data_IF_064994554650
#
_entry.id   IF_064994554650
#
_cell.length_a   1.000
_cell.length_b   1.000
_cell.length_c   1.000
_cell.angle_alpha   90.00
_cell.angle_beta   90.00
_cell.angle_gamma   90.00
#
_symmetry.space_group_name_H-M   'P 1'
#
loop_
_entity.id
_entity.type
_entity.pdbx_description
1 polymer ?
#
# COMPACT_ATOMS: atom_id res chain seq x y z
N UNK A 1 -22.61 -7.28 -40.29
CA UNK A 1 -22.43 -7.88 -38.53
C UNK A 1 -21.33 -6.76 -38.14
N UNK A 2 -21.37 -6.00 -37.39
CA UNK A 2 -20.23 -5.43 -37.01
C UNK A 2 -19.37 -5.88 -35.81
N UNK A 3 -18.35 -6.14 -36.29
CA UNK A 3 -16.97 -6.62 -35.03
C UNK A 3 -16.41 -5.52 -34.61
N UNK A 4 -17.03 -4.18 -33.76
CA UNK A 4 -15.77 -3.32 -33.30
C UNK A 4 -14.86 -4.42 -31.91
N UNK A 5 -13.95 -4.25 -32.26
CA UNK A 5 -12.96 -4.88 -31.49
C UNK A 5 -12.37 -2.93 -30.71
N UNK A 6 -13.16 -3.40 -29.35
CA UNK A 6 -12.35 -2.42 -28.28
C UNK A 6 -11.02 -2.59 -27.67
N UNK A 7 -9.98 -2.04 -29.01
CA UNK A 7 -8.50 -1.50 -28.90
C UNK A 7 -8.89 -0.80 -27.35
N UNK A 8 -8.58 -1.20 -26.08
CA UNK A 8 -8.21 -0.72 -25.18
C UNK A 8 -6.77 0.64 -25.37
N UNK A 9 -7.02 1.99 -25.71
CA UNK A 9 -6.32 2.65 -25.98
C UNK A 9 -5.49 3.02 -25.08
N UNK A 10 -4.08 3.24 -24.91
CA UNK A 10 -3.36 3.55 -23.70
C UNK A 10 -4.13 4.85 -23.26
N UNK A 11 -4.25 5.08 -22.28
CA UNK A 11 -4.61 6.53 -21.18
C UNK A 11 -3.52 7.61 -21.63
N UNK A 12 -3.76 9.25 -22.56
CA UNK A 12 -2.32 9.73 -22.48
C UNK A 12 -1.91 10.24 -21.00
N UNK A 13 -0.20 10.30 -20.60
CA UNK A 13 -0.26 11.00 -20.01
C UNK A 13 -0.67 12.73 -19.98
N UNK A 14 -1.63 13.03 -19.05
CA UNK A 14 -2.15 14.24 -18.40
C UNK A 14 -1.06 15.23 -17.64
N UNK A 15 -0.94 16.47 -17.82
CA UNK A 15 -0.83 17.14 -17.05
C UNK A 15 -1.24 17.46 -15.91
N UNK A 16 -0.46 18.04 -14.06
CA UNK A 16 -1.26 17.77 -13.35
C UNK A 16 -2.57 18.51 -13.34
N UNK A 17 -2.49 19.88 -14.35
CA UNK A 17 -3.71 20.54 -14.64
C UNK A 17 -4.64 20.09 -14.87
N UNK A 18 -3.98 19.57 -16.08
CA UNK A 18 -5.59 18.61 -16.94
C UNK A 18 -6.03 17.68 -16.01
N UNK A 19 -5.51 16.98 -14.98
CA UNK A 19 -5.54 15.68 -14.16
C UNK A 19 -6.70 16.39 -13.39
N UNK A 20 -6.22 18.05 -13.02
CA UNK A 20 -7.25 18.48 -12.15
C UNK A 20 -8.64 18.87 -12.54
N UNK A 21 -8.54 19.13 -13.43
CA UNK A 21 -9.61 20.02 -14.60
C UNK A 21 -10.59 18.81 -15.26
N UNK A 22 -9.92 17.39 -15.26
CA UNK A 22 -10.89 16.52 -14.89
C UNK A 22 -11.75 16.45 -13.75
N UNK A 23 -11.23 16.17 -12.75
CA UNK A 23 -11.95 16.10 -11.39
C UNK A 23 -12.33 17.11 -10.98
N UNK A 24 -12.22 18.36 -11.45
CA UNK A 24 -13.72 19.56 -11.01
C UNK A 24 -14.78 19.20 -11.69
N UNK A 25 -14.58 18.57 -13.18
CA UNK A 25 -15.62 18.21 -14.18
C UNK A 25 -16.91 17.12 -13.42
N UNK A 26 -15.78 16.31 -13.16
CA UNK A 26 -16.18 15.04 -12.12
C UNK A 26 -17.06 15.33 -11.00
N UNK A 27 -16.73 16.33 -10.01
CA UNK A 27 -17.49 17.32 -8.75
C UNK A 27 -18.50 17.38 -9.40
N UNK A 28 -18.03 18.22 -10.20
CA UNK A 28 -19.63 19.15 -10.96
C UNK A 28 -20.38 18.57 -10.96
N UNK A 29 -20.28 17.13 -11.76
CA UNK A 29 -21.67 16.59 -12.60
C UNK A 29 -22.26 15.50 -11.02
N UNK A 30 -21.63 15.47 -10.30
CA UNK A 30 -22.24 14.59 -8.99
C UNK A 30 -22.45 13.33 -9.98
N UNK A 31 -24.12 12.66 -9.82
CA UNK A 31 -24.92 11.68 -9.62
C UNK A 31 -25.52 11.41 -11.33
N UNK A 32 -24.87 12.48 -12.10
CA UNK A 32 -25.62 12.45 -13.01
C UNK A 32 -25.09 11.58 -14.16
N UNK A 33 -25.67 10.95 -15.06
CA UNK A 33 -25.28 9.78 -15.74
C UNK A 33 -24.41 10.11 -17.37
N UNK A 34 -23.45 9.51 -16.93
CA UNK A 34 -22.21 9.73 -18.05
C UNK A 34 -23.09 9.71 -19.75
N UNK A 35 -23.35 10.60 -20.68
CA UNK A 35 -24.17 10.73 -21.70
C UNK A 35 -22.72 10.48 -22.95
N UNK A 36 -22.67 10.09 -24.47
CA UNK A 36 -21.73 10.49 -24.75
C UNK A 36 -21.33 11.70 -25.53
N UNK A 37 -22.75 12.45 -25.55
CA UNK A 37 -22.16 13.88 -26.26
C UNK A 37 -21.59 14.93 -25.50
N UNK A 38 -21.53 14.30 -23.80
CA UNK A 38 -20.86 15.11 -22.82
C UNK A 38 -19.17 14.26 -23.02
N UNK A 39 -19.04 13.81 -22.83
CA UNK A 39 -17.57 12.87 -23.33
C UNK A 39 -16.64 13.42 -24.11
N UNK A 40 -17.89 13.87 -25.15
CA UNK A 40 -17.46 14.57 -26.40
C UNK A 40 -16.82 16.13 -26.26
N UNK A 41 -17.68 16.65 -25.52
CA UNK A 41 -17.41 18.14 -25.13
C UNK A 41 -16.70 18.25 -24.35
N UNK A 42 -16.26 17.60 -23.23
CA UNK A 42 -14.97 17.57 -22.30
C UNK A 42 -13.94 17.21 -23.28
N UNK A 43 -13.82 16.07 -23.92
CA UNK A 43 -12.73 15.45 -24.88
C UNK A 43 -12.39 16.85 -25.55
N UNK A 44 -13.17 17.48 -26.34
CA UNK A 44 -12.93 18.54 -27.48
C UNK A 44 -12.24 20.08 -26.42
N UNK A 45 -12.76 20.08 -25.49
CA UNK A 45 -12.51 21.44 -24.60
C UNK A 45 -11.05 20.98 -23.97
N UNK A 46 -10.39 19.68 -24.16
CA UNK A 46 -9.07 19.44 -23.44
C UNK A 46 -8.44 19.39 -24.37
N UNK A 47 -8.60 19.48 -26.03
CA UNK A 47 -7.86 19.30 -27.30
C UNK A 47 -7.68 20.58 -27.73
N UNK A 48 -8.97 21.87 -27.14
CA UNK A 48 -8.62 23.10 -27.46
C UNK A 48 -7.63 24.13 -26.42
N UNK A 49 -8.11 23.00 -25.34
CA UNK A 49 -7.36 24.07 -23.97
C UNK A 49 -5.73 23.79 -24.72
N UNK A 50 -4.66 23.45 -25.35
CA UNK A 50 -3.64 23.17 -25.58
C UNK A 50 -2.78 24.43 -26.53
N UNK A 51 -3.07 24.99 -25.77
CA UNK A 51 -1.56 26.06 -26.47
C UNK A 51 -0.17 25.89 -25.58
N UNK A 52 0.56 24.70 -26.62
CA UNK A 52 1.80 24.91 -25.83
C UNK A 52 2.29 23.11 -25.88
N UNK A 53 2.90 22.71 -27.25
CA UNK A 53 4.16 21.91 -27.59
C UNK A 53 3.98 20.56 -26.26
N UNK A 54 2.73 20.11 -25.70
CA UNK A 54 2.46 18.37 -25.65
C UNK A 54 1.16 18.13 -25.65
N UNK A 55 0.92 17.91 -26.79
CA UNK A 55 -0.40 17.28 -27.51
C UNK A 55 -0.86 15.86 -26.96
N UNK A 56 -1.53 16.01 -26.08
CA UNK A 56 -2.21 14.67 -25.48
C UNK A 56 -3.67 15.04 -25.87
N UNK A 57 -4.45 14.75 -26.59
CA UNK A 57 -5.79 14.88 -27.30
C UNK A 57 -6.45 13.88 -26.75
N UNK A 58 -7.52 13.82 -25.76
CA UNK A 58 -7.99 12.76 -25.16
C UNK A 58 -8.74 12.88 -26.02
N UNK A 59 -9.30 11.55 -25.97
CA UNK A 59 -10.65 11.05 -26.74
C UNK A 59 -11.81 10.62 -25.75
N UNK A 60 -13.39 11.22 -26.66
CA UNK A 60 -14.34 11.01 -25.75
C UNK A 60 -14.64 9.69 -25.12
N UNK A 61 -13.70 8.30 -25.65
CA UNK A 61 -14.08 6.95 -24.85
C UNK A 61 -13.13 6.74 -23.89
N UNK A 62 -11.65 7.78 -23.91
CA UNK A 62 -10.58 7.61 -22.82
C UNK A 62 -11.43 8.81 -21.69
N UNK A 63 -12.38 9.91 -22.12
CA UNK A 63 -12.83 10.73 -21.30
C UNK A 63 -13.70 9.38 -20.71
N UNK A 64 -14.54 8.55 -20.89
CA UNK A 64 -15.81 7.97 -20.36
C UNK A 64 -15.17 6.93 -19.83
N UNK A 65 -13.82 6.41 -20.10
CA UNK A 65 -13.74 5.14 -19.02
C UNK A 65 -13.06 5.80 -17.99
N UNK A 66 -11.85 6.96 -17.92
CA UNK A 66 -11.61 7.63 -16.90
C UNK A 66 -12.82 7.64 -15.97
N UNK A 67 -13.86 8.71 -16.05
CA UNK A 67 -14.90 8.49 -15.42
C UNK A 67 -15.71 7.28 -14.89
N UNK A 68 -16.01 6.13 -15.58
CA UNK A 68 -16.52 5.03 -14.65
C UNK A 68 -15.47 4.20 -13.96
N UNK A 69 -14.17 4.24 -14.19
CA UNK A 69 -13.06 3.96 -13.12
C UNK A 69 -13.24 5.23 -11.94
N UNK A 70 -13.70 6.43 -11.93
CA UNK A 70 -13.97 7.18 -10.65
C UNK A 70 -15.09 6.54 -9.88
N UNK A 71 -16.37 6.51 -11.01
CA UNK A 71 -17.35 5.84 -9.90
C UNK A 71 -17.54 4.80 -9.68
N UNK A 72 -16.24 3.71 -9.90
CA UNK A 72 -16.50 2.55 -8.96
C UNK A 72 -15.62 2.71 -7.78
N UNK A 73 -14.54 3.45 -7.87
CA UNK A 73 -14.07 4.02 -6.46
C UNK A 73 -14.86 4.60 -5.64
N UNK A 74 -15.82 5.57 -6.30
CA UNK A 74 -16.88 6.02 -5.58
C UNK A 74 -18.22 5.05 -4.62
N UNK A 75 -18.44 4.21 -5.44
CA UNK A 75 -19.65 3.28 -5.31
C UNK A 75 -18.75 2.36 -4.27
N UNK A 76 -17.29 2.21 -4.01
CA UNK A 76 -16.78 1.25 -3.01
C UNK A 76 -16.56 2.04 -1.92
N UNK A 77 -16.61 3.05 -1.71
CA UNK A 77 -16.75 4.34 -0.71
C UNK A 77 -18.27 4.37 -0.34
N UNK A 78 -19.16 3.99 -1.14
CA UNK A 78 -20.62 4.34 -0.45
C UNK A 78 -20.94 2.71 -0.10
N UNK A 79 -20.79 1.77 -0.16
CA UNK A 79 -20.53 0.52 0.24
C UNK A 79 -20.01 0.16 1.96
N UNK A 80 -19.31 0.86 1.94
CA UNK A 80 -19.02 1.36 3.39
C UNK A 80 -18.97 2.41 4.36
N UNK A 81 -19.99 2.44 5.43
CA UNK A 81 -20.14 3.83 5.66
C UNK A 81 -19.27 5.03 5.94
N UNK A 82 -19.81 6.27 6.05
CA UNK A 82 -19.13 7.35 5.53
C UNK A 82 -18.56 7.99 6.65
N UNK A 83 -17.61 8.62 7.07
CA UNK A 83 -16.89 9.54 7.62
C UNK A 83 -16.16 10.66 6.77
N UNK A 84 -16.57 11.66 6.40
CA UNK A 84 -16.31 12.83 6.54
C UNK A 84 -14.32 13.36 6.54
N UNK A 85 -14.34 14.27 5.50
CA UNK A 85 -14.15 15.89 5.97
C UNK A 85 -14.05 16.28 4.38
N UNK A 86 -14.91 17.25 4.46
CA UNK A 86 -14.81 18.45 3.33
C UNK A 86 -13.68 19.53 3.87
N UNK A 87 -12.87 20.18 2.79
CA UNK A 87 -11.93 21.16 3.59
C UNK A 87 -12.56 22.53 3.82
N UNK A 88 -12.24 22.79 5.40
CA UNK A 88 -12.02 24.85 5.47
C UNK A 88 -11.42 24.53 6.64
N UNK A 89 -10.79 25.90 6.74
CA UNK A 89 -9.80 26.42 6.79
C UNK A 89 -9.31 26.64 8.29
N UNK A 90 -8.30 26.51 8.79
CA UNK A 90 -7.51 26.46 10.50
C UNK A 90 -7.79 26.14 11.84
N UNK A 91 -7.04 24.94 11.73
CA UNK A 91 -6.53 25.72 13.41
C UNK A 91 -5.14 24.19 13.93
N UNK A 92 -4.32 24.92 14.33
CA UNK A 92 -3.47 24.01 15.56
C UNK A 92 -4.03 23.59 16.70
N UNK A 93 -4.04 22.22 16.43
CA UNK A 93 -4.33 21.23 17.63
C UNK A 93 -3.29 21.13 18.56
N UNK A 94 -3.34 22.05 19.73
CA UNK A 94 -2.07 21.66 20.54
C UNK A 94 -2.92 20.39 21.56
N UNK A 95 -2.04 19.64 22.16
CA UNK A 95 -2.62 18.71 22.96
C UNK A 95 -2.97 18.94 24.29
N UNK A 96 -4.46 18.14 24.78
CA UNK A 96 -5.02 18.35 25.93
C UNK A 96 -6.39 17.66 26.40
N UNK A 97 -5.96 16.55 27.76
CA UNK A 97 -7.45 15.37 27.66
C UNK A 97 -8.39 15.71 27.85
N UNK A 98 -9.00 14.22 28.24
CA UNK A 98 -10.80 13.86 28.35
C UNK A 98 -11.12 12.82 28.44
N UNK A 99 -11.25 11.96 29.08
CA UNK A 99 -12.00 10.94 29.41
C UNK A 99 -13.55 10.55 28.66
N UNK A 100 -13.79 9.51 28.11
CA UNK A 100 -15.14 9.29 27.77
C UNK A 100 -15.21 8.05 26.77
N UNK A 101 -15.27 6.54 27.84
CA UNK A 101 -15.63 5.22 26.93
C UNK A 101 -16.63 5.39 25.85
N UNK A 102 -17.03 4.71 24.62
CA UNK A 102 -17.72 3.86 24.18
C UNK A 102 -17.30 3.18 22.69
N UNK A 103 -17.17 2.14 22.51
CA UNK A 103 -17.49 1.37 21.17
C UNK A 103 -16.61 1.35 19.80
N UNK A 104 -15.29 0.78 20.45
CA UNK A 104 -14.64 0.09 18.94
C UNK A 104 -14.59 1.20 17.00
N UNK A 105 -14.48 1.97 17.53
CA UNK A 105 -13.58 3.10 15.99
C UNK A 105 -12.30 2.61 16.70
N UNK A 106 -11.49 2.19 16.50
CA UNK A 106 -10.02 2.09 16.44
C UNK A 106 -9.57 3.93 16.28
N UNK A 107 -9.25 4.54 17.59
CA UNK A 107 -8.86 5.96 17.52
C UNK A 107 -7.99 5.91 16.07
N UNK A 108 -8.35 6.88 14.90
CA UNK A 108 -7.47 7.22 14.15
C UNK A 108 -5.95 7.96 14.31
N UNK A 109 -6.28 8.57 15.47
CA UNK A 109 -5.52 9.28 15.93
C UNK A 109 -4.06 8.64 16.52
N UNK A 110 -4.58 6.91 17.15
CA UNK A 110 -3.31 6.51 17.63
C UNK A 110 -2.92 5.68 16.07
N UNK A 111 -2.95 5.48 15.43
CA UNK A 111 -2.69 5.08 14.17
C UNK A 111 -1.40 5.68 13.37
N UNK A 112 -0.02 4.93 13.60
CA UNK A 112 0.85 5.48 13.03
C UNK A 112 1.53 4.67 11.74
N UNK A 113 2.39 5.12 11.06
CA UNK A 113 2.32 4.73 9.85
C UNK A 113 3.86 4.73 9.31
N UNK A 114 4.49 3.99 8.44
CA UNK A 114 5.46 3.87 7.88
C UNK A 114 5.43 3.62 6.48
N UNK A 115 6.37 4.45 5.67
CA UNK A 115 6.23 4.22 4.43
C UNK A 115 8.18 4.01 3.76
N UNK A 116 7.59 3.09 2.76
CA UNK A 116 9.18 2.62 1.93
C UNK A 116 9.35 3.20 1.10
N UNK A 117 10.40 4.17 1.29
CA UNK A 117 11.22 5.07 0.09
C UNK A 117 12.16 4.53 -1.26
N UNK A 118 11.90 4.47 -1.69
CA UNK A 118 11.98 4.08 -3.31
C UNK A 118 13.76 4.77 -3.30
N UNK A 119 14.38 5.60 -2.83
CA UNK A 119 16.01 5.78 -2.89
C UNK A 119 16.54 4.75 -2.42
N UNK A 120 16.11 4.35 -1.06
CA UNK A 120 16.83 3.98 -0.35
C UNK A 120 16.49 1.92 -0.01
N UNK A 121 14.86 2.33 -0.52
CA UNK A 121 14.54 1.05 -0.26
C UNK A 121 14.53 1.11 1.57
N UNK A 122 13.88 1.94 2.25
CA UNK A 122 14.44 1.56 3.76
C UNK A 122 12.82 2.00 4.12
N UNK A 123 12.30 1.82 5.19
CA UNK A 123 11.40 2.12 5.83
C UNK A 123 11.26 3.23 6.31
N UNK A 124 10.73 4.44 6.71
CA UNK A 124 10.79 5.76 7.67
C UNK A 124 9.38 5.77 7.94
N UNK A 125 8.90 6.62 9.06
CA UNK A 125 7.90 7.25 9.65
C UNK A 125 7.45 8.03 9.12
N UNK A 126 6.18 8.01 9.08
CA UNK A 126 5.39 9.21 7.94
C UNK A 126 4.92 9.96 9.39
N UNK A 127 5.41 11.07 9.29
CA UNK A 127 4.67 12.15 9.48
C UNK A 127 3.71 12.62 9.68
N UNK A 128 2.91 12.72 8.02
CA UNK A 128 2.18 13.02 7.58
C UNK A 128 1.95 12.65 5.90
N UNK A 129 0.90 12.58 5.88
CA UNK A 129 0.04 12.38 4.31
C UNK A 129 -0.19 13.71 3.79
N UNK A 130 -0.13 14.15 3.22
CA UNK A 130 0.18 15.32 1.82
C UNK A 130 -1.12 15.49 1.22
N UNK A 131 -1.37 14.98 0.28
CA UNK A 131 -2.27 14.16 -0.78
C UNK A 131 -2.48 13.09 -1.21
N UNK A 132 -3.33 12.87 -1.99
CA UNK A 132 -3.15 11.55 -2.48
C UNK A 132 -3.58 11.62 -3.97
N UNK A 133 -3.04 11.00 -5.09
CA UNK A 133 -3.77 10.27 -6.55
C UNK A 133 -4.44 8.95 -6.91
N UNK A 134 -5.18 8.83 -7.95
CA UNK A 134 -5.28 7.46 -8.41
C UNK A 134 -4.74 7.40 -10.11
N UNK A 135 -3.81 7.03 -10.51
CA UNK A 135 -3.23 6.51 -11.89
C UNK A 135 -3.99 5.99 -12.34
N UNK A 136 -4.08 6.42 -13.96
CA UNK A 136 -4.67 5.49 -14.88
C UNK A 136 -4.86 4.02 -14.61
N UNK A 137 -3.37 3.21 -14.08
CA UNK A 137 -3.98 2.21 -13.87
C UNK A 137 -4.44 1.14 -12.83
N UNK A 138 -5.18 2.52 -12.60
CA UNK A 138 -6.19 1.94 -10.73
C UNK A 138 -5.05 2.06 -9.76
N UNK A 139 -4.12 2.39 -9.49
CA UNK A 139 -3.26 2.15 -8.07
C UNK A 139 -3.49 3.53 -7.69
N UNK A 140 -3.19 3.29 -6.26
CA UNK A 140 -3.56 4.42 -5.08
C UNK A 140 -2.25 4.86 -4.90
N UNK A 141 -2.03 6.29 -4.70
CA UNK A 141 -1.22 6.80 -4.19
C UNK A 141 -1.05 7.90 -3.34
N UNK A 142 -0.05 8.00 -2.57
CA UNK A 142 -0.38 9.10 -1.69
C UNK A 142 0.67 9.78 -1.27
N UNK A 143 0.83 11.11 -1.10
CA UNK A 143 1.85 12.29 -1.17
C UNK A 143 2.31 11.90 0.78
N UNK A 144 3.63 11.49 0.77
CA UNK A 144 4.28 11.41 1.95
C UNK A 144 5.25 12.24 2.43
N UNK A 145 5.36 12.84 3.79
CA UNK A 145 6.18 13.34 3.96
C UNK A 145 7.01 12.58 5.50
N UNK A 146 7.69 12.35 5.35
CA UNK A 146 8.76 11.72 6.55
C UNK A 146 8.85 12.26 7.70
N UNK A 147 9.22 11.40 8.75
CA UNK A 147 9.53 12.39 10.00
C UNK A 147 10.98 12.16 10.31
N UNK A 148 11.29 13.77 10.75
CA UNK A 148 12.85 14.20 10.59
C UNK A 148 13.08 14.67 9.11
N UNK A 149 12.65 14.57 8.12
CA UNK A 149 12.56 15.19 6.78
C UNK A 149 11.71 16.06 6.50
N UNK A 150 13.10 17.09 5.58
CA UNK A 150 12.25 18.51 5.02
C UNK A 150 11.48 17.78 3.33
N UNK A 151 10.36 19.19 3.09
CA UNK A 151 9.30 18.92 1.80
C UNK A 151 9.78 18.31 0.62
N UNK A 152 11.69 18.49 0.84
CA UNK A 152 12.62 18.23 -0.42
C UNK A 152 12.83 16.42 -0.70
N UNK A 153 12.41 16.30 0.38
CA UNK A 153 11.98 14.21 0.59
C UNK A 153 11.08 14.25 0.34
N UNK A 154 9.71 14.34 0.13
CA UNK A 154 8.62 13.95 0.22
C UNK A 154 8.71 13.15 -0.97
N UNK A 155 7.72 11.58 -0.84
CA UNK A 155 7.60 11.05 -2.11
C UNK A 155 6.34 10.70 -2.54
N UNK A 156 5.86 10.16 -3.67
CA UNK A 156 4.79 9.77 -4.06
C UNK A 156 4.78 8.44 -3.68
N UNK A 157 4.20 7.64 -2.75
CA UNK A 157 3.97 6.24 -2.88
C UNK A 157 2.72 5.54 -2.90
N UNK A 158 2.53 4.23 -3.85
CA UNK A 158 1.76 3.43 -3.84
C UNK A 158 1.20 2.80 -2.41
N UNK A 159 0.11 3.08 -2.12
CA UNK A 159 -0.52 2.62 -0.90
C UNK A 159 -0.83 1.53 -0.55
N UNK A 160 -0.59 0.44 -1.37
CA UNK A 160 -0.54 -0.66 -1.39
C UNK A 160 0.37 -1.47 -0.72
N UNK A 161 1.78 -1.37 -1.46
CA UNK A 161 2.72 -1.94 -1.19
C UNK A 161 3.83 -1.15 -0.88
N UNK A 162 3.52 0.24 -0.75
CA UNK A 162 4.44 1.19 0.22
C UNK A 162 4.68 2.21 1.28
N UNK A 163 3.35 1.85 2.20
CA UNK A 163 2.63 2.51 3.09
C UNK A 163 2.10 1.13 3.67
N UNK A 164 2.51 1.18 5.43
CA UNK A 164 1.71 0.12 6.31
C UNK A 164 1.65 0.87 7.66
N UNK A 165 1.02 0.25 8.67
CA UNK A 165 1.10 0.56 10.11
C UNK A 165 2.27 0.71 10.41
N UNK A 166 2.93 1.23 11.24
CA UNK A 166 3.98 1.31 12.08
C UNK A 166 4.80 0.20 12.26
N UNK A 167 5.79 -0.47 12.30
CA UNK A 167 6.31 -1.59 13.23
C UNK A 167 6.81 -0.96 14.74
N UNK A 168 6.60 -2.28 15.39
CA UNK A 168 7.06 -1.70 17.04
C UNK A 168 7.62 -2.40 17.55
N UNK A 169 8.95 -2.03 18.16
CA UNK A 169 10.36 -2.16 18.75
C UNK A 169 10.18 -3.41 19.88
N UNK A 170 10.74 -3.89 19.75
CA UNK A 170 10.60 -5.79 20.69
C UNK A 170 11.33 -5.10 22.02
N UNK A 171 10.74 -5.64 23.28
CA UNK A 171 11.20 -5.41 24.30
C UNK A 171 11.51 -7.30 24.89
N UNK A 172 12.45 -7.19 25.63
CA UNK A 172 13.61 -8.01 25.76
C UNK A 172 12.58 -8.84 25.94
N UNK A 173 11.59 -8.97 26.94
CA UNK A 173 10.77 -10.16 27.83
C UNK A 173 9.47 -10.15 26.40
N UNK A 174 9.78 -10.19 25.34
CA UNK A 174 8.76 -10.16 24.13
C UNK A 174 9.41 -10.72 23.21
N UNK A 175 11.13 -11.41 23.20
CA UNK A 175 11.35 -12.01 22.39
C UNK A 175 10.81 -13.68 22.17
N UNK A 176 10.26 -13.91 22.48
CA UNK A 176 8.83 -14.69 22.52
C UNK A 176 7.95 -14.83 21.23
N UNK A 177 7.75 -13.61 20.96
CA UNK A 177 6.66 -13.25 20.01
C UNK A 177 7.12 -13.46 18.93
N UNK A 178 8.17 -13.68 18.11
CA UNK A 178 9.51 -13.17 17.03
C UNK A 178 9.57 -14.90 16.89
N UNK A 179 9.07 -15.44 15.39
CA UNK A 179 8.96 -16.72 14.95
C UNK A 179 9.91 -17.23 13.80
N UNK A 180 10.33 -18.40 13.24
CA UNK A 180 11.05 -18.46 12.00
C UNK A 180 9.41 -18.53 10.99
N UNK A 181 9.90 -17.67 9.77
CA UNK A 181 9.31 -17.22 8.61
C UNK A 181 8.37 -15.82 9.01
N UNK A 182 8.52 -15.34 10.38
CA UNK A 182 8.09 -13.77 10.39
C UNK A 182 8.30 -12.71 9.89
N UNK A 183 8.23 -11.94 9.22
CA UNK A 183 8.56 -10.34 8.78
C UNK A 183 8.76 -9.76 9.98
N UNK A 184 9.94 -9.23 9.80
CA UNK A 184 10.43 -8.14 10.87
C UNK A 184 10.82 -7.06 10.06
N UNK A 185 10.95 -5.11 10.30
CA UNK A 185 11.48 -4.42 10.17
C UNK A 185 12.98 -4.53 11.33
N UNK A 186 13.98 -4.52 10.40
CA UNK A 186 15.64 -4.98 10.93
C UNK A 186 16.23 -3.86 10.48
N UNK A 187 16.68 -3.35 11.57
CA UNK A 187 17.97 -2.30 11.67
C UNK A 187 19.09 -2.96 10.76
N UNK A 188 19.92 -2.49 9.67
CA UNK A 188 20.82 -2.57 8.74
C UNK A 188 21.83 -1.34 9.46
N UNK A 189 22.95 -1.89 10.11
CA UNK A 189 23.92 -0.65 10.19
C UNK A 189 25.37 -1.22 9.10
N UNK A 190 25.88 -0.13 8.53
CA UNK A 190 27.30 -0.25 7.65
C UNK A 190 27.50 0.79 8.25
N UNK A 191 29.16 0.90 7.43
CA UNK A 191 29.98 2.16 7.99
C UNK A 191 29.63 3.27 7.31
N UNK A 192 28.98 3.40 5.82
CA UNK A 192 28.72 4.45 5.65
C UNK A 192 26.98 4.54 6.06
N UNK A 193 26.59 3.36 5.95
CA UNK A 193 24.90 3.94 6.53
C UNK A 193 24.51 2.72 7.23
N UNK A 194 22.91 3.94 7.47
CA UNK A 194 22.30 2.99 8.77
C UNK A 194 20.55 2.85 8.60
N UNK A 195 20.03 2.13 7.86
CA UNK A 195 18.77 1.82 7.09
C UNK A 195 17.96 0.73 8.60
N UNK A 196 16.29 1.15 8.03
CA UNK A 196 15.65 -0.06 8.64
C UNK A 196 14.71 -0.66 7.27
N UNK A 197 14.94 -1.97 7.11
CA UNK A 197 15.20 -3.11 5.98
C UNK A 197 13.86 -4.04 6.47
N UNK A 198 13.04 -4.04 5.80
CA UNK A 198 11.99 -5.53 5.89
C UNK A 198 13.68 -6.83 5.92
N UNK A 199 13.18 -7.78 6.73
CA UNK A 199 13.80 -9.00 6.85
C UNK A 199 12.63 -10.11 6.89
N UNK A 200 13.12 -11.23 6.59
CA UNK A 200 12.35 -12.46 7.72
C UNK A 200 13.18 -13.23 7.98
N UNK A 201 12.42 -13.90 9.10
CA UNK A 201 13.74 -14.47 10.37
C UNK A 201 13.92 -15.91 9.71
N UNK A 202 14.77 -16.34 9.78
CA UNK A 202 15.01 -17.67 8.57
C UNK A 202 15.05 -18.70 10.07
N UNK A 203 15.74 -17.79 11.35
CA UNK A 203 16.15 -19.02 12.59
C UNK A 203 15.93 -18.86 13.50
N UNK A 204 15.61 -19.01 14.97
CA UNK A 204 15.88 -18.09 16.04
C UNK A 204 16.53 -18.82 16.93
N UNK A 205 17.92 -18.49 17.40
CA UNK A 205 18.65 -19.15 17.83
C UNK A 205 18.27 -19.08 19.69
N UNK A 206 17.50 -19.71 20.43
CA UNK A 206 16.76 -18.96 21.87
C UNK A 206 18.15 -19.42 23.23
N UNK A 207 18.10 -18.69 23.85
CA UNK A 207 19.27 -18.61 24.82
C UNK A 207 18.09 -18.55 26.20
N UNK A 208 18.52 -19.12 27.70
CA UNK A 208 18.22 -18.82 28.47
C UNK A 208 18.67 -17.34 28.90
N UNK A 209 17.84 -16.21 29.66
CA UNK A 209 18.03 -15.03 29.86
C UNK A 209 17.07 -14.48 30.75
N UNK A 210 17.38 -13.44 31.20
CA UNK A 210 16.11 -12.57 32.13
C UNK A 210 15.11 -11.87 31.14
N UNK A 211 13.90 -11.34 31.79
CA UNK A 211 13.54 -10.68 31.35
C UNK A 211 13.64 -9.07 30.52
N UNK A 212 14.72 -8.64 31.20
CA UNK A 212 15.11 -7.64 31.30
C UNK A 212 16.26 -7.35 29.96
N UNK A 213 17.21 -8.35 29.90
CA UNK A 213 18.26 -8.38 28.86
C UNK A 213 17.86 -9.77 28.11
N UNK A 214 17.62 -9.94 26.63
CA UNK A 214 17.25 -10.75 25.78
C UNK A 214 18.78 -11.01 24.67
N UNK A 215 19.44 -12.24 25.43
CA UNK A 215 20.75 -12.63 24.59
C UNK A 215 20.36 -13.83 23.64
N UNK A 216 19.10 -13.78 23.02
CA UNK A 216 18.50 -14.36 21.86
C UNK A 216 19.32 -13.96 20.45
N UNK A 217 19.39 -14.74 19.68
CA UNK A 217 20.10 -14.91 18.26
C UNK A 217 19.41 -14.61 17.38
N UNK A 218 19.07 -13.45 16.71
CA UNK A 218 17.93 -13.93 15.16
C UNK A 218 18.53 -14.05 13.65
N UNK A 219 18.65 -15.03 13.18
CA UNK A 219 19.22 -15.04 11.69
C UNK A 219 18.31 -14.70 10.90
N UNK A 220 18.33 -13.26 10.47
CA UNK A 220 17.50 -13.12 9.27
C UNK A 220 17.82 -13.03 8.14
N UNK A 221 16.92 -13.19 7.33
CA UNK A 221 17.30 -12.90 5.67
C UNK A 221 16.79 -11.23 5.22
N UNK A 222 17.48 -10.56 4.70
CA UNK A 222 17.03 -9.41 4.09
C UNK A 222 16.35 -9.42 2.98
N UNK A 223 15.31 -8.85 2.70
CA UNK A 223 13.98 -8.53 1.55
C UNK A 223 14.52 -8.19 0.18
N UNK A 224 15.44 -7.54 0.54
CA UNK A 224 15.93 -6.51 -0.44
C UNK A 224 17.14 -7.06 -1.29
N UNK A 225 17.92 -7.86 -0.84
CA UNK A 225 19.17 -8.51 -1.27
C UNK A 225 19.49 -10.10 -1.12
N UNK A 226 18.61 -10.17 0.16
CA UNK A 226 18.79 -11.76 0.38
C UNK A 226 20.04 -12.33 1.14
N UNK A 227 20.53 -11.29 1.75
CA UNK A 227 21.83 -11.37 2.99
C UNK A 227 21.08 -11.65 4.22
N UNK A 228 21.95 -12.63 4.70
CA UNK A 228 21.78 -13.13 6.20
C UNK A 228 22.39 -12.90 6.92
N UNK A 229 22.06 -12.40 8.29
CA UNK A 229 22.85 -11.77 9.28
C UNK A 229 22.45 -12.58 10.52
N UNK A 230 22.93 -12.48 11.67
CA UNK A 230 22.67 -12.75 13.01
C UNK A 230 22.52 -11.60 13.89
N UNK A 231 21.17 -11.00 14.24
CA UNK A 231 21.27 -10.28 14.90
C UNK A 231 20.66 -9.94 16.43
N UNK A 232 20.66 -8.96 17.10
CA UNK A 232 19.81 -9.20 18.69
C UNK A 232 18.78 -8.41 18.34
N UNK A 233 17.81 -8.68 19.65
CA UNK A 233 16.51 -8.01 19.57
C UNK A 233 16.02 -6.96 19.48
N UNK A 234 17.55 -5.98 20.48
CA UNK A 234 17.37 -4.33 19.44
C UNK A 234 17.73 -3.98 18.32
N UNK A 235 17.93 -4.68 16.68
CA UNK A 235 17.71 -4.35 15.96
C UNK A 235 16.28 -4.74 14.94
N UNK A 236 15.23 -5.16 15.47
CA UNK A 236 14.01 -5.91 15.20
C UNK A 236 12.89 -5.11 16.12
N UNK A 237 12.22 -4.65 15.07
CA UNK A 237 10.22 -4.44 15.17
C UNK A 237 9.66 -5.27 14.69
N UNK A 238 8.75 -5.54 15.21
CA UNK A 238 7.74 -6.10 15.15
C UNK A 238 6.54 -5.83 14.13
N UNK A 239 6.15 -6.41 13.03
CA UNK A 239 4.84 -5.90 11.95
C UNK A 239 3.55 -6.56 13.26
N UNK A 240 2.73 -5.21 13.41
CA UNK A 240 1.42 -5.88 13.87
C UNK A 240 0.61 -6.63 13.58
N UNK A 241 0.59 -6.92 11.94
CA UNK A 241 -0.03 -8.36 11.39
C UNK A 241 1.12 -8.21 10.48
N UNK A 242 1.01 -9.84 11.28
CA UNK A 242 1.95 -10.69 10.18
C UNK A 242 1.39 -11.22 8.41
N UNK A 243 1.83 -10.49 7.56
CA UNK A 243 1.97 -10.82 6.80
C UNK A 243 2.24 -12.39 5.63
N UNK A 244 1.31 -13.36 5.89
CA UNK A 244 1.11 -14.77 5.49
C UNK A 244 1.78 -14.74 4.36
N UNK A 245 3.32 -15.24 4.25
CA UNK A 245 3.65 -15.55 2.78
C UNK A 245 2.59 -15.80 1.44
N UNK A 246 2.62 -14.96 0.72
CA UNK A 246 2.10 -15.26 -0.76
C UNK A 246 2.04 -16.55 -0.87
N UNK A 247 1.50 -17.41 -1.09
CA UNK A 247 1.91 -18.87 -1.58
C UNK A 247 1.33 -18.46 -3.21
N UNK A 248 2.60 -18.66 -3.69
CA UNK A 248 2.79 -18.54 -4.83
C UNK A 248 2.36 -20.18 -5.35
N UNK A 249 0.78 -19.92 -5.59
CA UNK A 249 0.53 -21.34 -5.93
C UNK A 249 0.80 -21.12 -7.35
N UNK A 250 2.05 -22.11 -7.72
CA UNK A 250 2.72 -21.88 -9.43
C UNK A 250 1.27 -23.01 -10.07
N UNK A 251 1.03 -22.07 -11.12
CA UNK A 251 0.45 -22.73 -12.00
C UNK A 251 0.14 -24.18 -12.61
N UNK A 252 1.86 -24.50 -12.18
CA UNK A 252 2.44 -25.71 -13.09
C UNK A 252 2.37 -26.99 -12.36
N UNK A 253 2.43 -27.10 -11.31
CA UNK A 253 2.15 -28.32 -10.55
C UNK A 253 0.81 -29.07 -10.11
N UNK A 254 0.31 -28.91 -10.98
CA UNK A 254 -0.74 -29.95 -10.73
C UNK A 254 -0.52 -31.61 -10.96
N UNK A 255 0.07 -32.14 -10.58
CA UNK A 255 0.05 -33.69 -10.48
C UNK A 255 -1.52 -33.95 -9.64
N UNK A 256 -1.59 -34.54 -11.23
CA UNK A 256 -2.62 -35.43 -11.16
C UNK A 256 -2.93 -36.30 -10.31
N UNK A 257 -3.30 -36.58 -9.45
CA UNK A 257 -3.87 -37.39 -7.72
C UNK A 257 -4.88 -38.07 -8.49
N UNK A 258 -4.94 -39.25 -9.39
CA UNK A 258 -6.06 -39.69 -9.77
C UNK A 258 -6.70 -40.83 -8.28
N UNK A 259 -7.93 -40.79 -7.75
CA UNK A 259 -8.17 -41.44 -6.78
C UNK A 259 -9.26 -42.47 -7.39
N UNK A 260 -9.14 -43.38 -8.27
CA UNK A 260 -9.50 -44.80 -8.14
C UNK A 260 -8.77 -45.91 -8.40
N UNK A 261 -8.38 -46.89 -7.29
CA UNK A 261 -8.78 -48.17 -7.80
C UNK A 261 -9.09 -48.89 -5.80
N UNK A 262 -10.08 -50.19 -6.65
CA UNK A 262 -10.89 -50.73 -5.41
C UNK A 262 -10.01 -51.88 -4.50
N UNK A 263 -10.83 -51.68 -3.10
CA UNK A 263 -10.16 -52.78 -2.06
C UNK A 263 -11.25 -54.32 -2.77
N UNK A 264 -10.72 -55.37 -2.78
CA UNK A 264 -11.21 -56.38 -2.05
C UNK A 264 -10.25 -57.87 -1.92
N UNK A 265 -9.80 -58.49 -0.82
CA UNK A 265 -9.61 -60.00 -0.76
C UNK A 265 -8.61 -60.63 -1.90
N UNK A 266 -7.31 -61.31 -1.13
CA UNK A 266 -7.16 -62.51 -1.51
C UNK A 266 -6.27 -62.49 -0.48
N UNK A 267 -6.41 -63.33 1.02
CA UNK A 267 -6.59 -64.36 1.13
C UNK A 267 -5.42 -65.43 1.44
N UNK A 268 -4.72 -65.53 2.65
CA UNK A 268 -3.66 -66.89 2.67
C UNK A 268 -1.99 -66.40 3.63
N UNK A 269 -1.65 -66.47 4.39
CA UNK A 269 -0.41 -66.13 4.50
C UNK A 269 -0.09 -65.95 6.14
#
# INVERSE_FOLDING_TARGET
>A
MNKLGLTESPFPTLSSDEMLELENIYKDMGEKPLDRMLCQEIAKNFSSSSNGASKTSLSWQQVQQWFRNRQRVTQVKDSSSPCLLSPDHSHSFLLGSGDGNSSSSKDLSELAFEARSTKDVAWHDVAMFLNYRVLSTGELEARVRYAGFGKEQDEWMNVREGVRERSVPLEPSECHKVKDGHLVLCFLEREDYALYCDARVVKVQRKIHDPEDCTCTFIVRFVHDNTEEGVSWKRLCCRPTQEEPAVYTNPALNFTLNPTLNPIESLWG
#
